data_IF_197098144399
#
_entry.id   IF_197098144399
#
_cell.length_a   1.000
_cell.length_b   1.000
_cell.length_c   1.000
_cell.angle_alpha   90.00
_cell.angle_beta   90.00
_cell.angle_gamma   90.00
#
_symmetry.space_group_name_H-M   'P 1'
#
loop_
_entity.id
_entity.type
_entity.pdbx_description
1 polymer ?
#
# COMPACT_ATOMS: atom_id res chain seq x y z
N UNK A 1 1.81 -5.44 -14.31
CA UNK A 1 1.76 -4.40 -13.25
C UNK A 1 2.44 -5.00 -11.66
N UNK A 2 3.14 -3.65 -11.18
CA UNK A 2 3.96 -3.90 -10.16
C UNK A 2 2.99 -3.13 -8.84
N UNK A 3 3.37 -3.33 -7.83
CA UNK A 3 3.09 -3.04 -6.25
C UNK A 3 4.33 -3.09 -5.72
N UNK A 4 4.48 -1.79 -4.39
CA UNK A 4 5.56 -1.93 -4.10
C UNK A 4 5.27 -0.94 -2.34
N UNK A 5 5.58 -1.54 -1.25
CA UNK A 5 5.26 -0.46 -0.02
C UNK A 5 6.32 -0.68 0.44
N UNK A 6 6.34 0.58 0.83
CA UNK A 6 7.35 1.26 1.79
C UNK A 6 7.72 1.11 3.24
N UNK A 7 8.86 1.10 4.04
CA UNK A 7 8.25 0.88 5.49
C UNK A 7 8.05 2.07 6.18
N UNK A 8 8.13 3.43 5.14
CA UNK A 8 7.22 4.74 5.41
C UNK A 8 5.79 4.89 5.67
N UNK A 9 5.00 3.49 5.00
CA UNK A 9 3.88 3.75 4.96
C UNK A 9 2.78 4.16 3.88
N UNK A 10 3.71 4.52 2.57
CA UNK A 10 3.90 4.56 1.43
C UNK A 10 3.32 3.79 0.60
N UNK A 11 2.45 3.47 -0.21
CA UNK A 11 2.03 2.39 -1.81
C UNK A 11 2.62 3.54 -2.57
N UNK A 12 3.61 2.64 -3.83
CA UNK A 12 2.94 2.38 -5.09
C UNK A 12 2.61 1.23 -5.99
N UNK A 13 1.82 2.31 -6.80
CA UNK A 13 1.07 1.02 -7.73
C UNK A 13 2.13 1.19 -9.03
N UNK A 14 2.60 0.43 -9.98
CA UNK A 14 2.83 0.49 -11.56
C UNK A 14 2.02 -0.01 -12.31
N UNK A 15 0.97 0.66 -13.14
CA UNK A 15 0.45 -0.08 -14.35
C UNK A 15 1.40 0.04 -15.49
N UNK A 16 0.44 -1.16 -16.25
CA UNK A 16 1.58 -1.58 -18.05
C UNK A 16 1.42 -0.10 -18.69
N UNK A 17 0.78 0.80 -18.39
CA UNK A 17 0.23 2.23 -18.83
C UNK A 17 1.69 3.03 -19.03
N UNK A 18 2.19 2.43 -17.77
CA UNK A 18 3.24 3.42 -17.27
C UNK A 18 2.75 4.16 -16.21
N UNK A 19 1.51 4.38 -16.34
CA UNK A 19 0.81 5.02 -14.85
C UNK A 19 1.47 4.40 -13.76
N UNK A 20 1.78 5.54 -12.79
CA UNK A 20 1.68 5.29 -11.32
C UNK A 20 0.79 5.85 -10.08
N UNK A 21 0.08 5.07 -9.51
CA UNK A 21 -0.75 5.43 -8.79
C UNK A 21 0.07 6.19 -7.71
N UNK A 22 0.54 6.89 -6.36
CA UNK A 22 1.03 6.93 -5.50
C UNK A 22 -0.11 7.57 -4.31
N UNK A 23 -0.18 6.31 -2.92
CA UNK A 23 -0.65 6.71 -1.82
C UNK A 23 0.40 6.57 -0.55
N UNK A 24 0.33 8.26 -0.52
CA UNK A 24 0.82 8.92 0.77
C UNK A 24 0.51 8.15 2.28
N UNK A 25 0.86 7.49 3.41
CA UNK A 25 1.05 8.06 4.27
C UNK A 25 0.17 9.16 5.25
N UNK A 26 -1.06 9.43 5.64
CA UNK A 26 -1.71 10.38 6.10
C UNK A 26 -2.01 9.81 7.54
N UNK A 27 -1.95 10.78 8.71
CA UNK A 27 -1.86 10.42 9.77
C UNK A 27 -3.15 10.78 9.59
N UNK A 28 -4.06 11.17 8.86
CA UNK A 28 -5.42 11.68 9.67
C UNK A 28 -6.54 11.49 8.49
N UNK A 29 -6.20 9.89 7.84
CA UNK A 29 -7.17 9.33 6.86
C UNK A 29 -6.70 7.85 6.91
N UNK A 30 -7.43 7.04 6.79
CA UNK A 30 -7.40 5.61 6.71
C UNK A 30 -6.83 5.63 4.87
N UNK A 31 -5.32 4.92 5.14
CA UNK A 31 -4.42 4.75 4.48
C UNK A 31 -4.64 4.10 3.24
N UNK A 32 -4.19 2.51 3.40
CA UNK A 32 -5.02 1.87 2.31
C UNK A 32 -4.33 0.21 2.56
N UNK A 33 -5.32 -0.76 2.07
CA UNK A 33 -4.68 -2.12 2.05
C UNK A 33 -4.68 -2.77 0.00
N UNK A 34 -4.18 -3.67 0.32
CA UNK A 34 -3.58 -4.49 -0.87
C UNK A 34 -4.31 -5.89 -0.23
N UNK A 35 -5.04 -6.60 -1.33
CA UNK A 35 -4.69 -7.89 -1.50
C UNK A 35 -4.19 -8.33 -2.63
N UNK A 36 -3.15 -9.08 -2.32
CA UNK A 36 -2.26 -10.03 -3.05
C UNK A 36 -2.94 -11.19 -3.56
N UNK A 37 -2.39 -12.34 -4.04
CA UNK A 37 -2.68 -13.76 -4.32
C UNK A 37 -2.37 -14.33 -2.88
N UNK A 38 -2.81 -15.36 -2.63
CA UNK A 38 -2.85 -16.57 -1.58
C UNK A 38 -3.12 -15.72 -0.14
N UNK A 39 -4.50 -14.75 -0.09
CA UNK A 39 -5.17 -13.92 0.76
C UNK A 39 -3.98 -12.90 1.59
N UNK A 40 -2.92 -12.50 1.05
CA UNK A 40 -2.23 -11.53 1.60
C UNK A 40 -2.92 -10.67 1.99
N UNK A 41 -2.87 -9.92 3.04
CA UNK A 41 -3.46 -8.32 3.01
C UNK A 41 -2.45 -7.30 3.71
N UNK A 42 -1.78 -6.65 3.39
CA UNK A 42 -0.90 -5.60 3.40
C UNK A 42 -2.48 -3.97 3.75
N UNK A 43 -2.07 -3.77 4.79
CA UNK A 43 -2.63 -2.63 5.60
C UNK A 43 -1.99 -1.52 6.01
N UNK A 44 -1.77 -0.32 5.75
CA UNK A 44 -1.39 0.83 6.09
C UNK A 44 -2.03 1.31 7.09
N UNK A 45 -1.73 1.30 8.12
CA UNK A 45 -2.39 1.86 9.68
C UNK A 45 -2.08 3.14 10.03
N UNK A 46 -3.17 4.12 10.82
CA UNK A 46 -2.65 5.30 11.06
C UNK A 46 -1.22 5.30 11.96
N UNK A 47 -0.93 6.98 11.70
CA UNK A 47 0.75 7.22 11.96
C UNK A 47 1.96 5.97 11.02
N UNK A 48 1.45 5.93 10.06
CA UNK A 48 2.02 5.38 9.03
C UNK A 48 2.94 4.15 9.10
N UNK A 49 2.34 3.23 10.20
CA UNK A 49 2.93 1.83 10.17
C UNK A 49 1.69 0.76 8.88
N UNK A 50 2.92 -0.42 8.41
CA UNK A 50 2.61 -1.34 7.56
C UNK A 50 2.36 -2.51 8.43
N UNK A 51 1.32 -3.11 8.49
CA UNK A 51 0.93 -4.52 8.72
C UNK A 51 0.99 -5.59 7.88
N UNK A 52 1.51 -6.77 8.09
CA UNK A 52 0.86 -8.04 7.17
C UNK A 52 -0.32 -8.71 7.84
N UNK A 53 -0.98 -9.10 7.49
CA UNK A 53 -2.30 -10.09 7.92
C UNK A 53 -2.48 -11.33 6.81
N UNK A 54 -2.66 -12.28 7.46
CA UNK A 54 -2.82 -14.23 7.12
C UNK A 54 -4.48 -14.36 6.98
#
# INVERSE_FOLDING_TARGET
MSSVAFKTGGLRLVFDSGLHLNVEPRPDFEAWSVTGPTNLRLVCMPASEVTIWQ
#
